data_IF_207288031426
#
_entry.id   IF_207288031426
#
_cell.length_a   1.000
_cell.length_b   1.000
_cell.length_c   1.000
_cell.angle_alpha   90.00
_cell.angle_beta   90.00
_cell.angle_gamma   90.00
#
_symmetry.space_group_name_H-M   'P 1'
#
loop_
_entity.id
_entity.type
_entity.pdbx_description
1 polymer ?
#
# COMPACT_ATOMS: atom_id res chain seq x y z
N UNK A 1 7.43 0.24 -10.40
CA UNK A 1 7.21 1.63 -10.84
C UNK A 1 6.09 2.55 -9.27
N UNK A 2 7.51 3.09 -8.84
CA UNK A 2 7.05 3.27 -7.93
C UNK A 2 6.71 4.66 -7.43
N UNK A 3 5.79 5.42 -6.57
CA UNK A 3 4.92 6.73 -6.79
C UNK A 3 5.64 7.32 -7.41
N UNK A 4 7.14 7.48 -6.83
CA UNK A 4 8.49 8.79 -7.37
C UNK A 4 8.44 8.79 -8.38
N UNK A 5 8.27 7.76 -9.55
CA UNK A 5 8.24 7.52 -10.51
C UNK A 5 7.56 8.09 -11.37
N UNK A 6 6.21 8.33 -10.67
CA UNK A 6 5.30 8.84 -11.93
C UNK A 6 5.14 10.23 -10.74
N UNK A 7 5.54 10.78 -9.96
CA UNK A 7 5.84 12.26 -9.78
C UNK A 7 6.83 13.04 -10.55
N UNK A 8 8.17 12.21 -11.09
CA UNK A 8 9.46 12.92 -11.92
C UNK A 8 8.47 12.80 -13.46
N UNK A 9 7.60 11.93 -13.59
CA UNK A 9 7.23 11.72 -15.22
C UNK A 9 5.91 12.98 -15.10
N UNK A 10 5.23 13.48 -13.84
CA UNK A 10 4.69 14.59 -13.93
C UNK A 10 5.03 16.13 -14.16
N UNK A 11 6.32 16.24 -13.58
CA UNK A 11 7.15 17.06 -13.40
C UNK A 11 7.81 17.16 -14.54
N UNK A 12 8.61 16.28 -15.54
CA UNK A 12 8.92 16.37 -16.62
C UNK A 12 7.90 16.66 -17.54
N UNK A 13 6.50 15.72 -17.87
CA UNK A 13 5.79 16.37 -18.46
C UNK A 13 4.77 17.76 -18.33
N UNK A 14 5.16 18.48 -17.30
CA UNK A 14 5.02 20.01 -16.84
C UNK A 14 6.52 20.50 -17.58
N UNK A 15 7.14 20.52 -17.61
CA UNK A 15 8.40 20.88 -17.84
C UNK A 15 8.47 20.92 -19.10
N UNK A 16 7.92 19.89 -19.91
CA UNK A 16 8.11 20.16 -21.60
C UNK A 16 6.90 20.72 -21.85
N UNK A 17 5.89 20.70 -21.76
CA UNK A 17 4.69 21.88 -21.73
C UNK A 17 4.85 23.11 -21.50
N UNK A 18 5.57 23.32 -20.52
CA UNK A 18 5.82 24.47 -20.35
C UNK A 18 7.11 25.20 -21.42
N UNK A 19 7.99 24.51 -21.79
CA UNK A 19 9.11 24.33 -22.86
C UNK A 19 8.48 24.80 -24.24
N UNK A 20 7.32 24.23 -24.27
CA UNK A 20 6.42 24.46 -25.85
C UNK A 20 6.01 25.60 -25.88
N UNK A 21 5.13 26.12 -24.29
CA UNK A 21 4.53 27.74 -24.29
C UNK A 21 5.57 28.67 -24.55
N UNK A 22 6.91 28.58 -24.11
CA UNK A 22 7.60 29.47 -24.04
C UNK A 22 8.35 29.51 -25.57
N UNK A 23 8.75 28.83 -26.22
CA UNK A 23 8.65 28.82 -27.90
C UNK A 23 7.75 29.79 -28.66
N UNK A 24 6.19 29.45 -28.58
CA UNK A 24 5.15 29.93 -28.86
C UNK A 24 5.76 31.65 -28.62
N UNK A 25 5.48 32.18 -27.36
CA UNK A 25 6.12 33.37 -26.89
C UNK A 25 7.48 33.89 -27.60
N UNK A 26 8.08 33.18 -27.82
CA UNK A 26 9.91 33.74 -28.85
C UNK A 26 9.22 34.23 -30.26
N UNK A 27 8.38 33.63 -31.17
CA UNK A 27 8.01 34.15 -32.01
C UNK A 27 7.02 35.47 -32.09
N UNK A 28 6.96 36.01 -31.02
CA UNK A 28 6.40 37.98 -31.43
C UNK A 28 7.49 38.70 -30.72
N UNK A 29 8.00 39.00 -31.96
CA UNK A 29 8.99 39.81 -31.45
C UNK A 29 8.88 41.09 -30.13
N UNK A 30 8.64 41.32 -29.31
CA UNK A 30 8.48 42.18 -29.07
C UNK A 30 8.53 42.43 -27.17
N UNK A 31 9.29 41.25 -26.74
CA UNK A 31 9.84 41.12 -25.15
C UNK A 31 11.33 40.89 -25.10
N UNK A 32 12.20 41.43 -25.43
CA UNK A 32 13.21 41.24 -25.44
C UNK A 32 13.95 41.18 -23.55
N UNK A 33 13.40 42.63 -23.19
CA UNK A 33 14.17 42.56 -22.05
C UNK A 33 13.46 41.85 -21.24
N UNK A 34 11.90 41.55 -20.44
CA UNK A 34 11.51 40.67 -19.55
C UNK A 34 12.25 39.24 -19.83
N UNK A 35 12.36 38.89 -21.09
CA UNK A 35 13.02 37.08 -20.81
C UNK A 35 13.92 36.80 -20.20
N UNK A 36 15.13 38.11 -20.28
CA UNK A 36 16.57 37.80 -19.73
C UNK A 36 17.07 37.58 -18.40
N UNK A 37 15.49 38.31 -17.71
CA UNK A 37 15.28 37.77 -16.30
C UNK A 37 14.74 36.29 -16.28
N UNK A 38 13.64 35.94 -16.44
CA UNK A 38 13.27 34.60 -16.78
C UNK A 38 13.92 33.79 -17.23
N UNK A 39 15.25 33.94 -17.74
CA UNK A 39 16.55 32.87 -18.31
C UNK A 39 17.57 32.50 -17.02
N UNK A 40 17.01 33.71 -16.40
CA UNK A 40 17.88 33.28 -15.21
C UNK A 40 17.68 32.42 -14.27
N UNK A 41 16.47 32.69 -13.77
CA UNK A 41 15.48 32.07 -13.11
C UNK A 41 15.13 30.75 -13.45
N UNK A 42 14.85 30.59 -14.40
CA UNK A 42 14.42 29.10 -15.26
C UNK A 42 15.94 28.13 -15.11
N UNK A 43 17.53 28.97 -15.00
CA UNK A 43 18.88 28.38 -14.69
C UNK A 43 18.94 27.80 -13.55
N UNK A 44 18.38 28.98 -12.23
CA UNK A 44 18.50 28.46 -11.23
C UNK A 44 17.72 27.45 -10.29
N UNK A 45 16.73 27.10 -11.54
CA UNK A 45 15.67 25.85 -11.33
C UNK A 45 15.70 25.04 -11.54
N UNK A 46 16.59 24.83 -12.91
CA UNK A 46 17.11 23.72 -13.50
C UNK A 46 18.55 22.99 -12.46
N UNK A 47 19.14 23.81 -12.31
CA UNK A 47 20.43 23.81 -11.05
C UNK A 47 19.76 23.12 -9.50
N UNK A 48 18.77 23.19 -9.19
CA UNK A 48 17.88 22.64 -8.25
C UNK A 48 17.43 21.56 -8.38
N UNK A 49 17.04 21.27 -9.62
CA UNK A 49 16.39 20.22 -9.73
C UNK A 49 16.91 19.17 -10.30
N UNK A 50 18.40 19.17 -10.86
CA UNK A 50 19.61 18.30 -11.00
C UNK A 50 20.03 18.14 -8.91
N UNK A 51 20.36 18.77 -8.60
CA UNK A 51 21.08 18.24 -7.39
C UNK A 51 19.73 17.45 -6.34
N UNK A 52 18.21 17.69 -6.58
CA UNK A 52 17.60 16.72 -6.29
C UNK A 52 17.70 15.48 -6.86
N UNK A 53 17.52 15.93 -7.68
CA UNK A 53 17.76 14.33 -9.11
C UNK A 53 19.16 13.45 -8.35
N UNK A 54 20.51 13.99 -8.06
CA UNK A 54 21.84 13.71 -7.55
C UNK A 54 20.92 13.18 -5.90
N UNK A 55 20.37 13.75 -4.82
CA UNK A 55 20.22 13.65 -3.71
C UNK A 55 19.27 12.01 -3.95
N UNK A 56 18.41 12.10 -4.54
CA UNK A 56 17.74 10.78 -4.85
C UNK A 56 18.33 9.72 -5.14
N UNK A 57 19.25 10.12 -6.66
CA UNK A 57 20.48 8.66 -6.82
C UNK A 57 21.29 8.54 -5.68
N UNK A 58 21.58 9.57 -4.93
CA UNK A 58 22.75 8.99 -3.97
C UNK A 58 21.75 8.16 -2.39
N UNK A 59 20.59 8.22 -2.13
CA UNK A 59 19.46 7.42 -2.05
C UNK A 59 19.34 6.08 -2.46
N UNK A 60 20.23 5.64 -3.26
CA UNK A 60 20.44 4.46 -3.64
C UNK A 60 20.89 3.42 -2.82
N UNK A 61 19.71 2.60 -1.40
CA UNK A 61 20.26 2.02 -0.99
C UNK A 61 19.73 0.81 -1.59
N UNK A 62 20.33 0.05 -3.02
CA UNK A 62 20.24 -0.78 -3.93
C UNK A 62 21.54 -1.39 -4.46
N UNK A 63 22.32 -1.63 -3.67
CA UNK A 63 23.65 -2.29 -3.99
C UNK A 63 22.85 -4.09 -4.06
N UNK A 64 22.40 -4.92 -4.64
CA UNK A 64 22.28 -6.12 -5.24
C UNK A 64 23.54 -6.74 -4.40
N UNK A 65 23.03 -8.04 -3.27
CA UNK A 65 23.93 -9.21 -3.38
C UNK A 65 23.46 -10.23 -3.54
N UNK A 66 23.62 -11.34 -4.86
CA UNK A 66 23.57 -12.14 -5.95
C UNK A 66 24.60 -13.22 -4.67
N UNK A 67 24.09 -13.39 -3.79
CA UNK A 67 23.74 -15.38 -3.13
C UNK A 67 23.01 -15.73 -2.86
N UNK A 68 22.52 -16.94 -3.23
CA UNK A 68 22.14 -17.96 -2.73
C UNK A 68 21.31 -18.17 -1.38
N UNK A 69 20.31 -18.18 -1.39
CA UNK A 69 19.37 -18.70 0.31
C UNK A 69 18.51 -17.44 0.84
N UNK A 70 17.72 -17.54 0.86
CA UNK A 70 16.38 -16.89 1.85
C UNK A 70 16.12 -15.60 1.51
N UNK A 71 15.10 -15.31 0.41
CA UNK A 71 14.27 -14.01 0.51
C UNK A 71 13.85 -13.88 1.71
N UNK A 72 14.14 -12.86 2.73
CA UNK A 72 13.74 -12.01 4.39
C UNK A 72 11.78 -12.49 3.86
N UNK A 73 11.67 -13.75 4.80
CA UNK A 73 10.14 -14.13 5.46
C UNK A 73 9.52 -12.86 6.27
N UNK A 74 8.52 -12.29 5.74
CA UNK A 74 7.72 -11.13 6.39
C UNK A 74 7.81 -11.18 7.85
N UNK A 75 8.41 -10.33 8.40
CA UNK A 75 8.17 -10.30 9.95
C UNK A 75 7.05 -10.46 11.03
N UNK A 76 6.36 -10.32 9.92
CA UNK A 76 4.55 -10.49 9.98
C UNK A 76 4.03 -11.93 10.52
N UNK A 77 4.33 -12.43 11.43
CA UNK A 77 3.69 -13.88 11.79
C UNK A 77 1.79 -13.60 11.40
N UNK A 78 1.43 -14.41 10.91
CA UNK A 78 0.03 -14.94 10.90
C UNK A 78 -0.48 -15.74 11.81
N UNK A 79 -1.76 -14.68 12.48
CA UNK A 79 -2.55 -14.56 13.33
C UNK A 79 -3.27 -16.15 13.55
N UNK A 80 -2.99 -16.83 14.67
CA UNK A 80 -3.65 -18.01 14.97
C UNK A 80 -4.79 -18.13 16.05
N UNK A 81 -4.50 -17.40 16.78
CA UNK A 81 -5.41 -17.64 18.11
C UNK A 81 -5.45 -15.72 18.57
N UNK A 82 -6.73 -15.93 19.36
CA UNK A 82 -7.11 -13.98 20.17
C UNK A 82 -6.21 -13.41 20.81
N UNK A 83 -4.63 -13.85 21.42
CA UNK A 83 -4.03 -13.22 22.35
C UNK A 83 -3.19 -12.98 20.88
N UNK A 84 -2.66 -13.75 19.93
CA UNK A 84 -1.60 -12.50 18.94
C UNK A 84 -2.56 -11.58 18.23
N UNK A 85 -3.92 -11.78 17.97
CA UNK A 85 -4.93 -10.90 17.43
C UNK A 85 -4.53 -9.07 18.23
N UNK A 86 -5.04 -9.52 19.75
CA UNK A 86 -4.52 -8.78 20.74
C UNK A 86 -3.10 -7.75 20.73
N UNK A 87 -2.25 -8.67 20.20
CA UNK A 87 -0.83 -8.31 20.55
C UNK A 87 -0.75 -6.98 19.06
N UNK A 88 -1.41 -7.92 17.74
CA UNK A 88 -1.07 -7.16 17.03
C UNK A 88 -1.72 -5.75 16.38
N UNK A 89 -2.82 -5.82 17.26
CA UNK A 89 -4.15 -4.70 17.28
C UNK A 89 -2.89 -3.37 17.98
N UNK A 90 -2.24 -3.72 19.22
CA UNK A 90 -1.61 -3.59 19.45
C UNK A 90 -0.05 -2.83 19.02
N UNK A 91 0.22 -3.15 18.21
CA UNK A 91 1.47 -3.33 17.56
C UNK A 91 1.04 -2.57 16.16
N UNK A 92 -0.11 -2.43 15.63
CA UNK A 92 -1.26 -1.72 14.37
C UNK A 92 -1.09 -0.23 15.11
N UNK A 93 -1.07 0.15 16.71
CA UNK A 93 -1.06 1.59 16.44
C UNK A 93 0.21 2.09 16.04
N UNK A 94 1.11 1.57 16.28
CA UNK A 94 2.63 2.16 16.50
C UNK A 94 2.99 2.71 14.14
N UNK A 95 3.37 4.06 14.20
CA UNK A 95 3.29 4.04 12.21
C UNK A 95 4.17 3.66 12.14
N UNK A 96 5.22 3.13 12.77
CA UNK A 96 6.33 2.58 12.06
C UNK A 96 6.24 1.39 11.52
N UNK A 97 5.77 0.89 13.20
CA UNK A 97 5.01 -1.02 12.62
C UNK A 97 4.34 -1.08 11.09
N UNK A 98 3.29 0.17 10.94
CA UNK A 98 2.70 0.25 9.85
C UNK A 98 3.31 -0.22 8.82
N UNK A 99 4.02 0.97 8.89
CA UNK A 99 5.02 1.06 7.32
C UNK A 99 5.66 0.29 7.22
N UNK A 100 6.47 -0.77 8.29
CA UNK A 100 7.44 -1.84 7.84
C UNK A 100 6.52 -3.31 7.38
N UNK A 101 5.08 -3.26 8.17
CA UNK A 101 4.29 -4.18 7.83
C UNK A 101 3.57 -4.08 6.18
N UNK A 102 3.61 -2.81 5.77
CA UNK A 102 3.00 -2.49 4.22
C UNK A 102 4.60 -3.15 3.44
N UNK A 103 5.18 -2.52 3.45
CA UNK A 103 6.68 -2.84 3.39
C UNK A 103 6.75 -4.32 2.94
N UNK A 104 7.02 -5.31 4.06
CA UNK A 104 7.14 -6.68 4.17
C UNK A 104 5.54 -6.99 3.13
N UNK A 105 4.66 -6.65 3.13
CA UNK A 105 3.45 -7.48 2.40
C UNK A 105 3.77 -7.13 0.75
N UNK A 106 3.91 -5.42 0.46
CA UNK A 106 4.64 -5.34 -0.76
C UNK A 106 5.68 -6.19 -1.29
N UNK A 107 6.92 -7.04 -0.88
CA UNK A 107 7.59 -7.29 -0.92
C UNK A 107 7.93 -8.90 -0.95
N UNK A 108 6.39 -8.98 -0.55
CA UNK A 108 6.10 -10.75 -0.31
C UNK A 108 5.28 -10.87 -1.82
N UNK A 109 4.63 -9.86 -2.17
CA UNK A 109 3.24 -9.97 -3.71
C UNK A 109 3.97 -9.50 -5.07
N UNK A 110 4.97 -9.19 -4.70
CA UNK A 110 5.58 -8.30 -6.18
C UNK A 110 4.66 -6.95 -6.33
N UNK A 111 4.74 -6.33 -5.50
CA UNK A 111 3.67 -4.71 -6.04
C UNK A 111 3.03 -4.60 -7.49
N UNK A 112 4.59 -4.41 -8.47
CA UNK A 112 4.24 -3.96 -9.72
C UNK A 112 3.51 -4.89 -10.12
N UNK A 113 2.96 -6.46 -10.32
CA UNK A 113 2.31 -7.38 -10.37
C UNK A 113 1.10 -7.20 -10.37
N UNK A 114 0.77 -6.64 -9.17
CA UNK A 114 -0.75 -6.29 -8.44
C UNK A 114 -1.87 -5.29 -8.88
N UNK A 115 -1.56 -4.42 -9.65
CA UNK A 115 -2.80 -3.51 -10.29
C UNK A 115 -3.55 -4.27 -10.81
N UNK A 116 -5.06 -3.88 -10.39
CA UNK A 116 -6.34 -4.08 -11.10
C UNK A 116 -6.47 -5.60 -10.62
N UNK A 117 -6.64 -6.62 -9.87
CA UNK A 117 -5.87 -7.54 -8.88
C UNK A 117 -6.37 -7.67 -7.54
N UNK A 118 -6.92 -6.44 -7.03
CA UNK A 118 -6.90 -6.17 -5.61
C UNK A 118 -7.85 -7.29 -4.85
N UNK A 119 -9.30 -7.97 -5.59
CA UNK A 119 -10.11 -8.89 -4.91
C UNK A 119 -8.90 -10.14 -4.63
N UNK A 120 -8.55 -10.50 -5.67
CA UNK A 120 -7.84 -11.20 -5.61
C UNK A 120 -6.36 -11.64 -4.14
N UNK A 121 -5.70 -10.42 -4.47
CA UNK A 121 -4.82 -9.99 -3.65
C UNK A 121 -5.37 -9.93 -2.33
N UNK A 122 -6.67 -9.28 -2.08
CA UNK A 122 -7.36 -9.05 -0.79
C UNK A 122 -7.07 -10.08 -0.16
N UNK A 123 -7.42 -11.24 -0.64
CA UNK A 123 -7.74 -12.82 0.03
C UNK A 123 -6.34 -12.90 0.15
N UNK A 124 -5.14 -13.07 -0.70
CA UNK A 124 -4.06 -13.16 -0.57
C UNK A 124 -3.11 -12.64 0.75
N UNK A 125 -3.41 -11.32 0.73
CA UNK A 125 -3.26 -10.80 2.28
C UNK A 125 -3.26 -10.90 3.05
N UNK A 126 -5.27 -11.35 3.36
CA UNK A 126 -5.43 -12.02 4.46
C UNK A 126 -4.86 -13.23 4.85
N UNK A 127 -4.98 -14.00 4.08
CA UNK A 127 -4.16 -15.22 4.41
C UNK A 127 -2.84 -15.36 4.86
N UNK A 128 -2.08 -14.22 4.65
CA UNK A 128 -0.70 -13.71 5.29
C UNK A 128 -0.84 -13.07 6.60
N UNK A 129 -2.23 -12.55 6.84
CA UNK A 129 -2.04 -12.01 8.48
C UNK A 129 -2.98 -13.28 9.00
N UNK A 130 -3.82 -14.07 8.48
CA UNK A 130 -4.65 -14.92 9.56
C UNK A 130 -4.06 -16.34 9.00
N UNK A 131 -3.82 -16.86 9.94
CA UNK A 131 -4.38 -18.47 9.75
C UNK A 131 -6.24 -18.68 9.51
N UNK A 132 -6.34 -19.54 8.18
CA UNK A 132 -8.04 -19.97 7.82
C UNK A 132 -8.66 -20.14 9.33
N UNK A 133 -8.08 -21.63 9.60
CA UNK A 133 -8.67 -21.71 10.93
C UNK A 133 -8.96 -21.18 12.47
N UNK A 134 -8.14 -19.89 11.99
CA UNK A 134 -8.36 -19.33 13.24
C UNK A 134 -9.76 -17.64 12.58
N UNK A 135 -9.50 -17.77 11.34
CA UNK A 135 -10.66 -17.14 10.74
C UNK A 135 -12.26 -17.52 10.81
N UNK A 136 -12.11 -18.84 11.04
CA UNK A 136 -13.20 -19.91 11.53
C UNK A 136 -14.17 -19.23 13.07
N UNK A 137 -13.68 -19.47 13.53
CA UNK A 137 -13.59 -18.53 15.02
C UNK A 137 -14.25 -16.92 15.32
N UNK A 138 -13.66 -16.49 14.12
CA UNK A 138 -14.17 -15.22 14.75
C UNK A 138 -15.18 -14.72 13.21
N UNK A 139 -16.12 -13.42 13.75
CA UNK A 139 -16.89 -12.73 12.91
C UNK A 139 -16.82 -11.14 13.37
N UNK A 140 -17.75 -10.63 12.12
CA UNK A 140 -17.81 -9.42 12.09
C UNK A 140 -18.39 -8.94 13.41
N UNK A 141 -19.13 -9.36 13.74
CA UNK A 141 -19.52 -8.55 15.35
C UNK A 141 -19.86 -9.57 16.93
N UNK A 142 -19.06 -10.69 16.33
CA UNK A 142 -19.04 -11.30 17.59
C UNK A 142 -20.48 -12.34 17.81
N UNK A 143 -21.50 -12.35 17.38
CA UNK A 143 -22.70 -12.93 16.90
C UNK A 143 -22.47 -14.28 16.39
N UNK A 144 -22.82 -15.37 16.66
CA UNK A 144 -23.42 -16.67 15.91
C UNK A 144 -24.93 -16.81 16.01
N UNK A 145 -25.53 -16.65 15.64
CA UNK A 145 -26.97 -17.10 15.25
C UNK A 145 -27.19 -18.66 15.15
N UNK A 146 -27.62 -19.19 15.79
CA UNK A 146 -27.89 -20.81 15.20
C UNK A 146 -29.40 -20.76 15.05
N UNK A 147 -29.50 -21.78 14.03
CA UNK A 147 -31.57 -22.02 13.60
C UNK A 147 -32.18 -21.49 14.62
N UNK A 148 -31.86 -22.09 15.96
CA UNK A 148 -33.22 -22.49 17.19
C UNK A 148 -33.12 -21.44 17.91
N UNK A 149 -32.27 -20.07 17.77
CA UNK A 149 -32.81 -19.29 18.99
C UNK A 149 -31.56 -18.95 20.00
N UNK A 150 -30.97 -20.05 20.38
CA UNK A 150 -29.88 -20.19 21.18
C UNK A 150 -28.66 -19.45 20.73
N UNK A 151 -28.08 -18.97 22.01
CA UNK A 151 -26.62 -18.24 21.85
C UNK A 151 -25.75 -19.15 21.96
N UNK A 152 -24.96 -19.85 20.67
CA UNK A 152 -23.80 -20.51 20.80
C UNK A 152 -22.69 -19.96 20.66
N UNK A 153 -21.60 -20.27 21.43
CA UNK A 153 -20.13 -20.13 21.49
C UNK A 153 -19.42 -18.02 20.97
N UNK A 154 -19.43 -17.54 22.00
CA UNK A 154 -19.03 -16.08 21.52
C UNK A 154 -17.75 -16.42 20.58
N UNK A 155 -17.93 -15.76 18.89
CA UNK A 155 -16.86 -15.26 18.13
C UNK A 155 -15.99 -14.60 18.56
N UNK A 156 -14.59 -14.43 18.06
CA UNK A 156 -13.78 -12.95 18.30
C UNK A 156 -14.59 -12.40 17.33
N UNK A 157 -15.06 -10.44 17.78
CA UNK A 157 -15.47 -9.79 17.01
C UNK A 157 -14.78 -8.89 16.53
N UNK A 158 -14.09 -9.41 15.26
CA UNK A 158 -13.26 -8.47 14.69
C UNK A 158 -13.56 -7.14 14.57
N UNK A 159 -14.59 -6.53 14.14
CA UNK A 159 -15.20 -4.87 14.41
C UNK A 159 -14.62 -4.23 15.39
N UNK A 160 -13.95 -5.07 16.86
CA UNK A 160 -13.41 -4.44 17.81
C UNK A 160 -11.52 -4.24 17.52
N UNK A 161 -11.11 -5.03 16.51
CA UNK A 161 -9.68 -4.55 16.00
C UNK A 161 -9.48 -3.95 15.12
N UNK A 162 -9.50 -2.22 15.14
CA UNK A 162 -9.67 -1.34 13.96
C UNK A 162 -8.59 -0.93 13.24
N UNK A 163 -7.42 -1.50 14.11
CA UNK A 163 -5.88 -1.13 13.87
C UNK A 163 -5.64 -1.90 13.14
N UNK A 164 -6.14 -3.37 13.12
CA UNK A 164 -5.59 -4.51 12.41
C UNK A 164 -6.39 -4.46 11.27
N UNK A 165 -8.24 -4.50 11.31
CA UNK A 165 -8.58 -4.24 9.84
C UNK A 165 -7.83 -2.76 9.01
N UNK A 166 -7.43 -1.73 9.66
CA UNK A 166 -6.63 -0.85 8.69
C UNK A 166 -5.56 -0.87 8.11
N UNK A 167 -4.74 -1.76 9.17
CA UNK A 167 -3.36 -2.57 8.78
C UNK A 167 -3.65 -3.20 7.49
N UNK A 168 -4.69 -4.22 7.61
CA UNK A 168 -4.97 -4.83 6.35
C UNK A 168 -5.78 -3.88 5.18
N UNK A 169 -5.98 -3.19 5.42
CA UNK A 169 -6.86 -2.58 4.19
C UNK A 169 -5.80 -1.07 3.65
N UNK A 170 -5.38 -0.58 4.23
CA UNK A 170 -3.92 -0.33 3.79
C UNK A 170 -2.75 -0.96 3.38
N UNK A 171 -2.66 -2.45 3.70
CA UNK A 171 -1.79 -3.42 2.96
C UNK A 171 -2.20 -3.66 1.32
N UNK A 172 -3.32 -3.94 1.00
CA UNK A 172 -4.19 -4.44 -0.13
C UNK A 172 -3.78 -3.15 -0.89
N UNK A 173 -4.48 -2.00 -0.63
CA UNK A 173 -4.41 -0.70 -0.91
C UNK A 173 -2.89 -0.16 -1.95
N UNK A 174 -2.24 -0.59 -0.95
CA UNK A 174 -0.67 -0.41 -1.04
C UNK A 174 -0.17 -1.24 -2.55
N UNK A 175 -0.81 -2.52 -2.28
CA UNK A 175 -0.81 -3.19 -3.76
C UNK A 175 -1.32 -3.11 -5.03
N UNK A 176 -2.88 -2.64 -4.83
CA UNK A 176 -3.36 -2.52 -5.65
C UNK A 176 -4.44 -1.02 -5.39
N UNK A 177 -3.63 0.20 -5.70
CA UNK A 177 -4.32 1.90 -5.48
C UNK A 177 -5.56 1.57 -6.20
N UNK A 178 -6.20 0.77 -7.10
CA UNK A 178 -7.59 0.91 -7.67
C UNK A 178 -8.46 0.12 -7.03
N UNK A 179 -8.15 -0.07 -5.72
CA UNK A 179 -8.88 -1.52 -4.84
C UNK A 179 -9.01 -0.78 -3.47
N UNK A 180 -10.01 0.27 -3.38
CA UNK A 180 -10.38 0.96 -2.14
C UNK A 180 -10.22 0.50 -0.90
N UNK A 181 -9.92 1.10 0.74
CA UNK A 181 -10.32 0.63 1.81
C UNK A 181 -11.74 -0.12 1.73
N UNK A 182 -12.67 0.26 1.61
CA UNK A 182 -13.88 -0.08 1.83
C UNK A 182 -13.89 -1.11 1.06
N UNK A 183 -13.44 -1.56 -0.12
CA UNK A 183 -13.75 -2.66 -1.05
C UNK A 183 -13.09 -4.36 -0.32
N UNK A 184 -11.72 -3.83 0.39
CA UNK A 184 -10.90 -4.48 0.90
C UNK A 184 -11.56 -4.92 2.56
N UNK A 185 -12.05 -4.05 3.27
CA UNK A 185 -12.66 -4.87 4.71
C UNK A 185 -14.06 -5.39 4.20
N UNK A 186 -14.92 -4.94 2.93
CA UNK A 186 -15.97 -5.97 2.62
C UNK A 186 -15.14 -7.41 2.15
N UNK A 187 -14.14 -7.71 1.41
CA UNK A 187 -13.45 -8.59 0.94
C UNK A 187 -13.21 -9.52 2.32
N UNK A 188 -12.96 -9.00 3.50
CA UNK A 188 -12.39 -9.71 4.79
C UNK A 188 -14.25 -9.69 5.96
N UNK A 189 -14.91 -8.89 5.66
CA UNK A 189 -16.44 -9.19 5.94
C UNK A 189 -16.97 -10.58 5.29
N UNK A 190 -16.83 -10.73 4.29
CA UNK A 190 -17.14 -12.04 3.15
C UNK A 190 -15.98 -13.21 3.67
N UNK A 191 -14.94 -12.75 3.55
CA UNK A 191 -14.35 -14.00 4.73
C UNK A 191 -14.82 -14.77 5.65
N UNK A 192 -15.13 -14.18 6.76
CA UNK A 192 -15.25 -14.65 7.92
C UNK A 192 -16.77 -15.27 7.72
N UNK A 193 -17.85 -15.02 7.08
CA UNK A 193 -19.06 -15.23 6.52
C UNK A 193 -18.97 -16.82 5.65
N UNK A 194 -17.75 -16.87 4.63
CA UNK A 194 -17.44 -17.85 4.42
C UNK A 194 -16.36 -18.34 5.09
N UNK A 195 -16.12 -18.82 5.90
CA UNK A 195 -14.60 -19.18 6.51
C UNK A 195 -14.91 -20.84 7.05
N UNK A 196 -15.90 -21.27 7.14
CA UNK A 196 -16.22 -22.69 7.36
C UNK A 196 -15.96 -23.38 6.55
N UNK A 197 -16.44 -22.55 4.31
CA UNK A 197 -16.48 -23.45 3.16
C UNK A 197 -15.56 -23.64 2.81
N UNK A 198 -14.17 -22.02 3.09
CA UNK A 198 -13.30 -22.37 2.59
C UNK A 198 -11.76 -23.99 3.60
N UNK A 199 -12.59 -23.75 4.41
CA UNK A 199 -11.78 -24.64 5.11
C UNK A 199 -11.88 -26.21 4.57
N UNK A 200 -13.39 -26.51 4.11
CA UNK A 200 -13.45 -27.76 3.79
C UNK A 200 -13.42 -28.41 1.96
N UNK A 201 -12.14 -27.30 1.91
CA UNK A 201 -11.83 -27.43 0.31
C UNK A 201 -10.02 -27.94 0.40
#
# INVERSE_FOLDING_TARGET
>A
MGCCDVFILIILILLCSWNEALRVLCCNNSYSTAMEGLTHEIACLRESVIKIGEILSSSSCYNTLTHGSQVPVPKLKSVTNLAELEELETLAKDKRFILDAIKDVAVAFNRDKCIGQGRTIALRVLDLFFKRIFLTECSWTGMAKQANGDFIKSKVAMKEFNNVVDLYALAVENLDPTFSKSQAIKVLRQCMVGAKQRVMV
#
